data_IF_414711548329
#
_entry.id   IF_414711548329
#
_cell.length_a   1.000
_cell.length_b   1.000
_cell.length_c   1.000
_cell.angle_alpha   90.00
_cell.angle_beta   90.00
_cell.angle_gamma   90.00
#
_symmetry.space_group_name_H-M   'P 1'
#
loop_
_entity.id
_entity.type
_entity.pdbx_description
1 polymer ?
#
# COMPACT_ATOMS: atom_id res chain seq x y z
N UNK A 1 -59.25 -87.36 38.71
CA UNK A 1 -58.64 -86.44 37.52
C UNK A 1 -59.62 -85.33 37.23
N UNK A 2 -60.22 -84.19 37.71
CA UNK A 2 -60.56 -83.54 37.65
C UNK A 2 -59.86 -82.37 38.13
N UNK A 3 -58.89 -82.40 39.21
CA UNK A 3 -58.52 -81.40 40.02
C UNK A 3 -57.14 -81.32 39.10
N UNK A 4 -56.57 -82.34 38.41
CA UNK A 4 -55.16 -81.80 37.26
C UNK A 4 -55.48 -81.29 35.99
N UNK A 5 -56.79 -81.21 35.61
CA UNK A 5 -57.61 -80.32 34.61
C UNK A 5 -57.82 -78.79 34.87
N UNK A 6 -58.28 -78.26 36.00
CA UNK A 6 -58.46 -77.31 36.63
C UNK A 6 -56.98 -76.34 37.02
N UNK A 7 -55.99 -77.16 37.48
CA UNK A 7 -54.47 -76.62 38.07
C UNK A 7 -53.89 -76.60 35.71
N UNK A 8 -54.35 -77.34 34.88
CA UNK A 8 -53.76 -77.13 34.11
C UNK A 8 -54.00 -75.74 33.29
N UNK A 9 -55.77 -75.60 33.19
CA UNK A 9 -56.20 -74.72 32.71
C UNK A 9 -55.79 -72.79 33.39
N UNK A 10 -55.37 -73.22 34.79
CA UNK A 10 -55.04 -71.80 35.76
C UNK A 10 -53.64 -71.50 35.49
N UNK A 11 -52.70 -72.88 35.70
CA UNK A 11 -50.95 -72.68 34.59
C UNK A 11 -51.15 -71.90 33.00
N UNK A 12 -51.81 -72.73 32.60
CA UNK A 12 -52.29 -71.99 31.13
C UNK A 12 -52.74 -70.60 30.78
N UNK A 13 -53.38 -70.01 31.62
CA UNK A 13 -53.73 -68.90 31.97
C UNK A 13 -53.01 -68.11 32.96
N UNK A 14 -51.84 -68.06 34.21
CA UNK A 14 -50.80 -67.39 34.54
C UNK A 14 -50.01 -67.24 33.90
N UNK A 15 -49.54 -68.16 32.81
CA UNK A 15 -48.69 -68.21 31.47
C UNK A 15 -48.56 -67.76 30.82
N UNK A 16 -50.17 -67.34 30.18
CA UNK A 16 -50.60 -66.49 29.21
C UNK A 16 -50.38 -64.86 29.67
N UNK A 17 -50.88 -64.67 30.61
CA UNK A 17 -50.60 -63.21 31.63
C UNK A 17 -49.28 -63.18 31.94
N UNK A 18 -48.58 -63.92 31.83
CA UNK A 18 -46.91 -63.59 32.46
C UNK A 18 -46.39 -63.10 30.83
N UNK A 19 -47.00 -63.82 29.93
CA UNK A 19 -46.04 -63.24 28.36
C UNK A 19 -46.90 -62.29 27.89
N UNK A 20 -48.48 -61.99 28.49
CA UNK A 20 -48.34 -60.50 27.59
C UNK A 20 -47.34 -59.45 28.86
N UNK A 21 -47.39 -59.96 30.22
CA UNK A 21 -46.73 -58.70 30.60
C UNK A 21 -45.35 -58.82 30.28
N UNK A 22 -44.66 -59.68 29.65
CA UNK A 22 -43.61 -59.66 29.03
C UNK A 22 -43.37 -58.86 27.70
N UNK A 23 -44.15 -58.82 26.89
CA UNK A 23 -44.72 -58.28 26.20
C UNK A 23 -44.90 -56.74 26.37
N UNK A 24 -45.78 -56.15 26.85
CA UNK A 24 -45.99 -54.98 27.51
C UNK A 24 -44.68 -54.31 27.82
N UNK A 25 -43.87 -55.30 28.75
CA UNK A 25 -42.74 -54.40 29.54
C UNK A 25 -41.40 -54.33 28.40
N UNK A 26 -41.73 -55.14 27.02
CA UNK A 26 -40.00 -54.53 26.22
C UNK A 26 -40.59 -53.93 25.24
N UNK A 27 -41.95 -53.41 25.19
CA UNK A 27 -42.28 -52.81 24.00
C UNK A 27 -42.37 -50.95 24.84
N UNK A 28 -42.37 -50.85 26.15
CA UNK A 28 -42.23 -50.28 26.94
C UNK A 28 -40.71 -49.77 26.87
N UNK A 29 -40.07 -50.80 27.23
CA UNK A 29 -38.47 -50.26 27.01
C UNK A 29 -37.68 -50.45 25.62
N UNK A 30 -38.53 -51.06 24.61
CA UNK A 30 -37.90 -50.09 23.09
C UNK A 30 -38.45 -48.47 23.16
N UNK A 31 -39.41 -48.20 23.18
CA UNK A 31 -40.12 -47.10 23.27
C UNK A 31 -39.21 -46.09 23.98
N UNK A 32 -38.96 -46.26 25.42
CA UNK A 32 -38.50 -45.31 26.39
C UNK A 32 -36.96 -45.11 25.21
N UNK A 33 -36.51 -46.54 24.84
CA UNK A 33 -34.79 -46.46 24.51
C UNK A 33 -34.72 -45.75 23.25
N UNK A 34 -35.81 -45.68 22.02
CA UNK A 34 -35.89 -45.04 21.13
C UNK A 34 -36.31 -43.17 21.27
N UNK A 35 -36.66 -42.46 22.47
CA UNK A 35 -36.94 -41.56 23.25
C UNK A 35 -35.86 -40.92 23.49
N UNK A 36 -34.93 -41.73 24.28
CA UNK A 36 -33.69 -41.46 24.70
C UNK A 36 -32.83 -41.29 23.61
N UNK A 37 -32.60 -42.37 22.49
CA UNK A 37 -31.60 -42.19 21.26
C UNK A 37 -32.22 -40.69 20.67
N UNK A 38 -32.86 -40.74 20.63
CA UNK A 38 -33.94 -39.32 19.82
C UNK A 38 -33.59 -37.90 20.38
N UNK A 39 -33.42 -38.01 21.69
CA UNK A 39 -33.07 -36.40 22.30
C UNK A 39 -31.37 -36.76 22.56
N UNK A 40 -30.57 -37.75 22.79
CA UNK A 40 -29.43 -38.11 22.39
C UNK A 40 -28.74 -37.24 20.79
N UNK A 41 -29.52 -37.57 20.29
CA UNK A 41 -29.28 -37.15 18.48
C UNK A 41 -29.55 -35.82 18.53
N UNK A 42 -30.53 -35.46 19.01
CA UNK A 42 -30.81 -33.72 19.06
C UNK A 42 -29.77 -32.86 19.72
N UNK A 43 -29.31 -33.60 21.25
CA UNK A 43 -28.29 -33.01 21.69
C UNK A 43 -27.25 -32.76 20.66
N UNK A 44 -26.65 -34.36 19.97
CA UNK A 44 -25.45 -34.13 19.58
C UNK A 44 -25.60 -32.96 18.17
N UNK A 45 -26.41 -32.71 17.88
CA UNK A 45 -26.87 -31.96 16.52
C UNK A 45 -26.60 -30.90 17.05
N UNK A 46 -27.42 -30.11 18.26
CA UNK A 46 -27.13 -28.76 18.72
C UNK A 46 -25.71 -28.45 19.50
N UNK A 47 -24.76 -29.36 20.12
CA UNK A 47 -23.39 -29.15 20.42
C UNK A 47 -22.67 -29.13 19.03
N UNK A 48 -23.16 -29.79 17.67
CA UNK A 48 -22.53 -29.62 16.52
C UNK A 48 -22.53 -28.31 16.07
N UNK A 49 -23.52 -28.10 16.05
CA UNK A 49 -24.29 -26.52 15.34
C UNK A 49 -23.14 -25.37 16.69
N UNK A 50 -22.88 -25.28 18.04
CA UNK A 50 -22.36 -24.43 18.89
C UNK A 50 -20.93 -24.70 18.47
N UNK A 51 -20.27 -25.99 18.51
CA UNK A 51 -19.21 -25.91 18.09
C UNK A 51 -18.69 -25.78 16.36
N UNK A 52 -19.36 -25.91 15.53
CA UNK A 52 -19.16 -25.11 14.51
C UNK A 52 -19.31 -23.59 14.56
N UNK A 53 -20.19 -23.15 15.85
CA UNK A 53 -19.99 -21.58 15.81
C UNK A 53 -18.73 -20.82 16.14
N UNK A 54 -18.78 -21.62 17.40
CA UNK A 54 -17.72 -21.84 17.88
C UNK A 54 -15.91 -21.63 17.12
N UNK A 55 -16.34 -22.74 16.44
CA UNK A 55 -14.94 -22.46 15.32
C UNK A 55 -14.99 -21.43 14.25
N UNK A 56 -16.32 -21.25 14.00
CA UNK A 56 -16.41 -19.76 13.11
C UNK A 56 -15.91 -18.78 13.90
N UNK A 57 -16.25 -18.53 14.38
CA UNK A 57 -15.83 -17.07 15.52
C UNK A 57 -14.71 -17.12 16.32
N UNK A 58 -13.84 -18.88 15.87
CA UNK A 58 -12.56 -18.87 16.71
C UNK A 58 -11.40 -18.49 15.27
N UNK A 59 -11.69 -18.83 13.88
CA UNK A 59 -11.55 -18.57 12.75
C UNK A 59 -11.06 -17.41 12.67
N UNK A 60 -12.25 -16.79 13.08
CA UNK A 60 -12.27 -15.06 12.40
C UNK A 60 -11.49 -14.50 13.64
N UNK A 61 -11.37 -14.85 14.93
CA UNK A 61 -10.21 -13.89 15.92
C UNK A 61 -8.69 -14.37 15.76
N UNK A 62 -8.61 -15.98 15.13
CA UNK A 62 -7.23 -16.08 15.27
C UNK A 62 -6.43 -16.06 14.18
N UNK A 63 -7.14 -16.25 13.19
CA UNK A 63 -6.92 -16.80 11.36
C UNK A 63 -6.84 -15.30 10.45
N UNK A 64 -7.77 -14.57 10.93
CA UNK A 64 -8.05 -13.54 9.66
C UNK A 64 -6.87 -11.99 10.45
N UNK A 65 -6.76 -11.89 11.69
CA UNK A 65 -6.11 -10.66 12.19
C UNK A 65 -5.33 -10.17 11.63
N UNK A 66 -4.04 -11.17 11.25
CA UNK A 66 -2.69 -10.67 11.01
C UNK A 66 -2.56 -10.12 9.35
N UNK A 67 -3.89 -9.77 8.32
CA UNK A 67 -3.16 -9.42 7.04
C UNK A 67 -4.05 -8.31 6.65
N UNK A 68 -4.96 -7.86 8.03
CA UNK A 68 -5.48 -6.97 8.02
C UNK A 68 -5.14 -5.34 7.83
N UNK A 69 -4.95 -4.39 7.13
CA UNK A 69 -4.79 -3.34 7.09
C UNK A 69 -5.67 -2.51 7.73
N UNK A 70 -5.48 -1.82 9.21
CA UNK A 70 -6.75 -1.27 9.54
C UNK A 70 -6.14 0.25 9.52
N UNK A 71 -7.64 0.35 9.32
CA UNK A 71 -7.75 2.45 8.81
C UNK A 71 -7.60 3.06 9.90
N UNK A 72 -7.29 3.98 11.12
CA UNK A 72 -7.41 4.16 12.71
C UNK A 72 -8.37 5.55 11.74
N UNK A 73 -9.78 5.60 12.55
CA UNK A 73 -10.63 6.90 12.19
C UNK A 73 -9.47 7.66 12.72
N UNK A 74 -9.91 9.19 12.11
CA UNK A 74 -9.16 10.33 12.13
C UNK A 74 -9.97 11.49 11.43
N UNK A 75 -9.73 12.79 11.71
CA UNK A 75 -10.12 13.82 10.95
C UNK A 75 -9.86 13.68 9.49
N UNK A 76 -9.26 13.59 9.41
CA UNK A 76 -9.02 13.68 8.08
C UNK A 76 -9.29 12.32 7.06
N UNK A 77 -10.19 10.91 7.23
CA UNK A 77 -10.97 9.96 7.28
C UNK A 77 -12.27 10.79 7.36
N UNK A 78 -12.24 10.76 8.31
CA UNK A 78 -14.05 11.29 8.43
C UNK A 78 -14.02 12.44 7.11
N UNK A 79 -13.37 13.47 7.09
CA UNK A 79 -12.95 14.49 6.18
C UNK A 79 -13.73 14.09 4.52
N UNK A 80 -13.13 12.81 4.23
CA UNK A 80 -12.43 12.42 2.96
C UNK A 80 -14.29 11.40 3.12
N UNK A 81 -14.30 10.69 3.66
CA UNK A 81 -15.81 10.12 3.38
C UNK A 81 -17.06 11.18 3.54
N UNK A 82 -16.94 12.00 4.37
CA UNK A 82 -18.53 13.19 4.26
C UNK A 82 -17.82 13.93 3.40
N UNK A 83 -16.78 14.05 2.27
CA UNK A 83 -16.50 15.04 1.34
C UNK A 83 -16.61 14.37 -0.25
N UNK A 84 -16.76 13.08 -0.17
CA UNK A 84 -16.60 12.18 -1.28
C UNK A 84 -18.02 11.31 -1.33
N UNK A 85 -18.27 10.65 -2.52
CA UNK A 85 -18.98 9.63 -2.76
C UNK A 85 -17.94 8.63 -2.17
N UNK A 86 -17.77 7.78 -1.14
CA UNK A 86 -17.04 7.01 -0.39
C UNK A 86 -16.13 5.81 -1.80
N UNK A 87 -17.56 5.30 -2.61
CA UNK A 87 -17.44 4.42 -3.86
C UNK A 87 -16.78 4.72 -4.61
N UNK A 88 -16.98 5.93 -5.64
CA UNK A 88 -15.79 6.74 -6.32
C UNK A 88 -14.60 6.70 -5.76
N UNK A 89 -14.16 7.46 -4.68
CA UNK A 89 -13.12 7.39 -3.92
C UNK A 89 -12.42 6.09 -4.06
N UNK A 90 -13.17 5.02 -3.37
CA UNK A 90 -12.46 3.89 -3.00
C UNK A 90 -12.13 3.07 -4.56
N UNK A 91 -12.84 3.30 -5.33
CA UNK A 91 -12.64 3.02 -6.80
C UNK A 91 -10.82 3.83 -7.18
N UNK A 92 -11.29 5.34 -7.15
CA UNK A 92 -9.86 6.25 -7.52
C UNK A 92 -8.67 5.35 -6.60
N UNK A 93 -8.56 5.05 -5.36
CA UNK A 93 -7.32 4.10 -3.96
C UNK A 93 -7.37 3.59 -5.20
N UNK A 94 -8.12 2.04 -5.37
CA UNK A 94 -7.76 0.96 -6.27
C UNK A 94 -7.09 1.22 -7.30
N UNK A 95 -7.51 1.84 -8.12
CA UNK A 95 -6.81 2.12 -9.32
C UNK A 95 -5.29 2.60 -8.98
N UNK A 96 -5.20 3.58 -8.57
CA UNK A 96 -3.90 4.59 -8.47
C UNK A 96 -3.33 3.67 -7.53
N UNK A 97 -3.27 2.70 -6.45
CA UNK A 97 -2.32 1.77 -6.14
C UNK A 97 -1.81 0.83 -6.97
N UNK A 98 -3.10 0.10 -8.06
CA UNK A 98 -2.61 -1.19 -8.41
C UNK A 98 -1.43 -0.47 -9.97
N UNK A 99 -1.42 0.90 -10.01
CA UNK A 99 -0.71 1.60 -11.28
C UNK A 99 0.51 1.85 -10.15
N UNK A 100 0.52 2.42 -8.84
CA UNK A 100 1.97 2.52 -8.25
C UNK A 100 2.98 1.63 -7.85
N UNK A 101 2.17 0.13 -7.80
CA UNK A 101 2.72 -0.79 -7.11
C UNK A 101 2.33 -2.18 -8.06
N UNK A 102 1.62 -3.09 -8.16
CA UNK A 102 1.30 -4.13 -9.43
C UNK A 102 0.02 -4.48 -9.46
N UNK A 103 -0.06 -4.33 -10.66
CA UNK A 103 -1.31 -4.41 -11.17
C UNK A 103 -2.63 -5.76 -10.42
N UNK A 104 -1.54 -6.75 -10.83
CA UNK A 104 -2.35 -7.49 -9.40
C UNK A 104 -2.73 -7.47 -8.30
N UNK A 105 -1.89 -6.74 -7.36
CA UNK A 105 -2.30 -6.42 -5.44
C UNK A 105 -3.73 -6.14 -5.94
N UNK A 106 -4.59 -6.16 -5.50
CA UNK A 106 -5.94 -5.55 -5.12
C UNK A 106 -6.27 -5.22 -3.94
N UNK A 107 -6.47 -3.76 -3.54
CA UNK A 107 -7.00 -3.76 -2.47
C UNK A 107 -8.47 -3.33 -2.49
N UNK A 108 -8.98 -4.10 -1.30
CA UNK A 108 -10.65 -4.49 -1.05
C UNK A 108 -10.86 -3.95 0.61
N UNK A 109 -11.78 -3.09 0.07
CA UNK A 109 -12.54 -2.20 1.27
C UNK A 109 -13.26 -2.33 2.30
N UNK A 110 -13.21 -2.75 4.07
CA UNK A 110 -14.61 -3.11 4.38
C UNK A 110 -14.88 -2.30 5.30
N UNK A 111 -16.19 -2.49 5.84
CA UNK A 111 -16.54 -1.84 6.85
C UNK A 111 -17.02 -2.47 8.21
N UNK A 112 -16.97 -1.65 9.59
CA UNK A 112 -17.10 -2.42 10.50
C UNK A 112 -17.39 -3.77 10.98
N UNK A 113 -18.61 -3.95 10.02
CA UNK A 113 -19.91 -5.69 9.94
C UNK A 113 -18.99 -6.38 8.80
N UNK A 114 -17.46 -6.38 8.96
CA UNK A 114 -17.11 -7.16 7.63
C UNK A 114 -17.69 -7.29 7.05
N UNK A 115 -18.37 -6.26 6.07
CA UNK A 115 -18.92 -6.69 4.45
C UNK A 115 -18.19 -5.45 3.70
N UNK A 116 -18.09 -6.26 2.54
CA UNK A 116 -16.68 -5.13 1.59
C UNK A 116 -17.93 -4.61 0.60
N UNK A 117 -17.64 -3.34 0.42
CA UNK A 117 -17.78 -2.10 0.25
C UNK A 117 -18.63 -2.08 -1.27
N UNK A 118 -17.23 -2.72 -2.34
CA UNK A 118 -17.38 -2.42 -3.38
C UNK A 118 -18.77 -3.11 -4.07
N UNK A 119 -18.81 -4.68 -3.19
CA UNK A 119 -19.99 -5.42 -3.22
C UNK A 119 -21.84 -5.27 -3.09
N UNK A 120 -21.92 -4.24 -2.47
CA UNK A 120 -23.09 -3.72 -2.57
C UNK A 120 -24.28 -3.34 -3.47
N UNK A 121 -25.53 -3.58 -3.83
CA UNK A 121 -25.93 -3.25 -5.45
C UNK A 121 -26.42 -1.41 -5.23
N UNK A 122 -26.14 -1.19 -3.82
CA UNK A 122 -26.67 0.49 -4.04
C UNK A 122 -25.90 0.64 -2.63
N UNK A 123 -25.61 2.33 -2.77
CA UNK A 123 -25.04 3.32 -2.24
C UNK A 123 -25.67 3.31 -0.85
N UNK A 124 -26.92 3.22 -0.56
CA UNK A 124 -27.60 2.91 0.85
C UNK A 124 -27.77 1.63 1.29
N UNK A 125 -27.80 1.70 2.69
CA UNK A 125 -27.73 0.16 3.21
C UNK A 125 -28.77 0.31 3.86
N UNK A 126 -29.49 -0.40 4.63
CA UNK A 126 -30.16 -0.62 5.86
C UNK A 126 -29.55 -1.18 6.84
N UNK A 127 -29.77 -0.61 8.35
CA UNK A 127 -28.96 -0.85 9.04
C UNK A 127 -30.35 -1.86 9.96
N UNK A 128 -29.78 -1.93 10.91
CA UNK A 128 -30.48 -2.79 11.95
C UNK A 128 -32.19 -2.20 12.65
N UNK A 129 -32.09 -1.20 12.47
CA UNK A 129 -33.99 -0.31 12.59
C UNK A 129 -34.52 -0.20 11.55
N UNK A 130 -33.60 -0.80 9.83
CA UNK A 130 -34.59 -0.80 8.83
C UNK A 130 -34.36 0.73 7.91
N UNK A 131 -33.37 1.35 8.79
CA UNK A 131 -33.61 2.88 8.13
C UNK A 131 -32.18 2.84 7.22
N UNK A 132 -32.56 3.57 5.89
CA UNK A 132 -31.36 3.40 5.12
C UNK A 132 -30.58 4.76 5.64
N UNK A 133 -29.68 4.06 5.25
CA UNK A 133 -28.18 5.14 5.21
C UNK A 133 -27.40 5.44 4.28
N UNK A 134 -26.61 6.09 3.74
CA UNK A 134 -25.83 6.08 2.93
C UNK A 134 -24.23 5.62 3.71
N UNK A 135 -23.77 5.07 2.76
CA UNK A 135 -22.38 4.24 2.92
C UNK A 135 -21.05 5.18 2.95
N UNK A 136 -20.81 5.78 4.33
CA UNK A 136 -20.02 6.93 4.69
C UNK A 136 -18.90 5.63 5.63
N UNK A 137 -18.12 4.76 5.49
CA UNK A 137 -17.32 4.82 5.66
C UNK A 137 -16.32 3.37 5.41
N UNK A 138 -14.74 3.42 5.72
CA UNK A 138 -14.45 2.18 5.48
C UNK A 138 -13.85 2.02 6.51
N UNK A 139 -13.55 0.83 7.33
CA UNK A 139 -12.74 0.79 8.75
C UNK A 139 -11.56 0.34 8.56
N UNK A 140 -11.51 -1.36 7.98
CA UNK A 140 -9.73 -1.53 7.14
C UNK A 140 -9.73 -2.34 5.94
N UNK A 141 -8.88 -2.77 5.44
CA UNK A 141 -8.04 -3.15 3.93
C UNK A 141 -8.10 -4.22 4.04
N UNK A 142 -8.75 -5.30 2.79
CA UNK A 142 -8.08 -6.59 2.60
C UNK A 142 -6.94 -6.78 0.96
N UNK A 143 -6.14 -7.30 1.02
CA UNK A 143 -5.55 -6.99 -0.13
C UNK A 143 -5.08 -8.76 -0.57
N UNK A 144 -5.74 -8.81 -1.87
CA UNK A 144 -5.28 -10.53 -2.97
C UNK A 144 -4.61 -10.02 -3.70
N UNK A 145 -3.47 -10.89 -4.33
CA UNK A 145 -2.89 -11.11 -5.17
C UNK A 145 -2.76 -12.49 -6.08
N UNK A 146 -3.08 -12.47 -7.10
CA UNK A 146 -3.53 -13.52 -8.06
C UNK A 146 -4.58 -13.66 -7.35
N UNK A 147 -4.77 -15.53 -7.29
CA UNK A 147 -5.27 -16.34 -6.78
C UNK A 147 -5.36 -16.77 -5.60
N UNK A 148 -4.58 -15.54 -4.40
CA UNK A 148 -4.42 -15.80 -3.31
C UNK A 148 -5.13 -14.12 -2.38
N UNK A 149 -6.05 -14.93 -1.43
CA UNK A 149 -6.75 -14.27 -0.16
C UNK A 149 -6.25 -13.81 0.98
N UNK A 150 -6.33 -12.27 1.05
CA UNK A 150 -5.68 -11.76 2.38
C UNK A 150 -4.20 -12.32 2.12
N UNK A 151 -3.16 -11.22 1.44
CA UNK A 151 -1.74 -11.18 1.08
C UNK A 151 -1.45 -10.24 2.30
N UNK A 152 -0.35 -10.22 2.94
CA UNK A 152 0.31 -9.08 3.21
C UNK A 152 1.09 -7.81 2.33
N UNK A 153 1.10 -6.80 2.96
CA UNK A 153 1.86 -5.86 1.78
C UNK A 153 2.93 -5.24 2.39
N UNK A 154 4.17 -4.97 1.70
CA UNK A 154 5.31 -4.42 2.53
C UNK A 154 5.47 -2.81 3.12
N UNK A 155 6.32 -2.20 4.05
CA UNK A 155 6.11 -1.21 4.25
C UNK A 155 5.90 -0.10 2.70
N UNK A 156 6.44 -0.02 1.86
CA UNK A 156 6.69 0.49 0.74
C UNK A 156 5.25 0.40 0.44
N UNK A 157 4.65 -0.34 -0.10
CA UNK A 157 3.35 -0.97 -0.48
C UNK A 157 2.78 0.26 0.59
N UNK A 158 2.20 -0.23 1.81
CA UNK A 158 1.74 0.17 2.85
C UNK A 158 1.60 1.76 3.06
N UNK A 159 2.80 2.60 2.72
CA UNK A 159 2.94 3.81 2.16
C UNK A 159 2.41 4.76 1.16
N UNK A 160 2.69 3.46 -0.01
CA UNK A 160 2.40 4.01 -1.39
C UNK A 160 0.59 4.27 -0.90
N UNK A 161 0.03 2.54 -0.53
CA UNK A 161 -1.90 2.79 -0.37
C UNK A 161 -1.69 4.44 0.17
N UNK A 162 -1.70 4.88 1.37
CA UNK A 162 -1.62 5.76 2.22
C UNK A 162 -1.46 7.21 1.36
N UNK A 163 -0.63 6.85 0.02
CA UNK A 163 -0.47 8.01 -0.58
C UNK A 163 -1.59 7.90 -1.78
N UNK A 164 -2.17 6.79 -2.24
CA UNK A 164 -3.30 7.05 -3.17
C UNK A 164 -4.79 7.23 -2.74
N UNK A 165 -4.77 7.25 -1.36
CA UNK A 165 -5.92 7.76 -0.70
C UNK A 165 -5.43 9.07 -0.48
N UNK A 166 -4.46 9.82 -0.58
CA UNK A 166 -4.14 11.13 -0.48
C UNK A 166 -4.37 12.03 -1.73
N UNK A 167 -4.15 10.86 -2.36
CA UNK A 167 -3.90 11.64 -4.18
C UNK A 167 -5.44 11.72 -4.58
N UNK A 168 -6.12 10.75 -4.32
CA UNK A 168 -7.67 10.74 -4.71
C UNK A 168 -8.10 11.36 -4.21
N UNK A 169 -7.80 12.04 -2.99
CA UNK A 169 -8.28 13.61 -2.06
C UNK A 169 -8.17 14.81 -2.76
N UNK A 170 -6.75 15.16 -3.60
CA UNK A 170 -6.46 15.55 -4.18
C UNK A 170 -7.08 16.38 -5.24
N UNK A 171 -7.07 14.95 -6.72
CA UNK A 171 -8.12 14.85 -7.39
C UNK A 171 -9.55 15.83 -7.50
N UNK A 172 -9.91 14.95 -5.89
CA UNK A 172 -11.35 15.09 -5.93
C UNK A 172 -11.63 16.50 -5.41
N UNK A 173 -10.77 17.40 -4.83
CA UNK A 173 -10.55 18.74 -4.31
C UNK A 173 -10.61 19.30 -5.55
N UNK A 174 -9.48 19.10 -6.48
CA UNK A 174 -9.74 19.83 -7.73
C UNK A 174 -10.67 20.01 -8.54
N UNK A 175 -11.26 18.94 -8.65
CA UNK A 175 -12.22 18.32 -9.99
C UNK A 175 -13.98 19.15 -9.59
N UNK A 176 -14.12 18.85 -8.18
CA UNK A 176 -14.88 19.66 -7.70
C UNK A 176 -15.07 21.40 -7.75
N UNK A 177 -13.82 21.99 -7.36
CA UNK A 177 -13.36 23.20 -7.20
C UNK A 177 -14.36 23.54 -8.37
N UNK A 178 -13.40 23.29 -9.57
CA UNK A 178 -13.52 23.53 -11.15
C UNK A 178 -15.17 23.34 -11.29
N UNK A 179 -15.88 22.28 -11.11
CA UNK A 179 -16.89 22.01 -11.23
C UNK A 179 -18.29 22.52 -10.69
N UNK A 180 -18.28 22.37 -9.38
CA UNK A 180 -19.26 22.94 -8.25
C UNK A 180 -18.80 23.76 -7.56
N UNK A 181 -17.79 24.45 -7.72
CA UNK A 181 -17.21 25.44 -6.65
C UNK A 181 -17.19 25.15 -4.77
N UNK A 182 -17.38 23.84 -4.89
CA UNK A 182 -17.32 23.20 -3.37
C UNK A 182 -16.01 23.21 -3.32
N UNK A 183 -15.07 23.44 -1.74
CA UNK A 183 -14.13 23.78 -1.08
C UNK A 183 -13.65 25.07 -1.49
N UNK A 184 -14.14 25.97 -1.74
CA UNK A 184 -13.58 27.24 -2.21
C UNK A 184 -12.79 27.91 -1.27
N UNK A 185 -13.16 27.53 0.02
CA UNK A 185 -12.33 28.14 1.42
C UNK A 185 -11.32 27.41 1.55
N UNK A 186 -10.84 26.27 1.05
CA UNK A 186 -9.56 25.52 1.22
C UNK A 186 -8.52 26.27 0.06
N UNK A 187 -7.88 27.48 0.86
CA UNK A 187 -6.67 28.33 -0.23
C UNK A 187 -5.12 27.47 -0.31
N UNK A 188 -5.03 26.62 0.45
CA UNK A 188 -3.75 25.63 0.26
C UNK A 188 -3.75 24.72 0.59
N UNK A 189 -3.12 23.24 -0.69
CA UNK A 189 -2.99 22.30 -0.10
C UNK A 189 -1.00 22.45 0.02
N UNK A 190 -0.85 21.33 1.24
CA UNK A 190 0.44 21.24 1.85
C UNK A 190 1.04 19.69 1.22
N UNK A 191 2.23 19.55 0.59
CA UNK A 191 2.75 17.93 0.32
C UNK A 191 3.65 17.82 0.92
N UNK A 192 3.99 17.42 2.10
CA UNK A 192 5.36 17.11 2.42
C UNK A 192 5.85 15.72 1.71
N UNK A 193 7.12 15.69 1.31
CA UNK A 193 8.26 14.54 0.69
C UNK A 193 6.76 13.80 0.45
N UNK A 194 6.12 13.68 -1.10
CA UNK A 194 5.37 12.76 -1.58
C UNK A 194 5.99 11.15 -2.10
N UNK A 195 6.04 10.12 -1.08
CA UNK A 195 6.20 9.17 -1.16
C UNK A 195 7.66 8.79 -1.40
N UNK A 196 8.60 8.38 -0.13
CA UNK A 196 10.07 8.17 -0.26
C UNK A 196 10.27 6.62 -0.87
N UNK A 197 9.56 6.12 -0.66
CA UNK A 197 9.15 4.29 -1.01
C UNK A 197 8.81 3.81 -2.21
N UNK A 198 8.91 4.68 -3.13
CA UNK A 198 9.02 4.20 -4.24
C UNK A 198 10.27 4.36 -5.41
N UNK A 199 10.07 3.20 -6.57
CA UNK A 199 11.54 3.68 -6.89
C UNK A 199 11.47 5.03 -8.20
N UNK A 200 12.83 4.88 -8.65
CA UNK A 200 13.04 6.21 -9.69
C UNK A 200 11.68 6.63 -10.57
N UNK A 201 11.31 5.14 -11.29
CA UNK A 201 9.69 5.23 -12.20
C UNK A 201 9.01 5.90 -11.81
N UNK A 202 8.22 5.52 -11.15
CA UNK A 202 6.99 5.53 -10.25
C UNK A 202 7.59 7.03 -9.85
N UNK A 203 8.30 7.29 -9.24
CA UNK A 203 8.76 8.64 -8.76
C UNK A 203 8.32 9.86 -9.43
N UNK A 204 8.98 9.24 -10.86
CA UNK A 204 8.98 10.70 -11.62
C UNK A 204 7.62 10.33 -12.21
N UNK A 205 6.92 9.38 -12.54
CA UNK A 205 5.61 9.38 -12.85
C UNK A 205 4.63 10.15 -11.88
N UNK A 206 4.59 9.91 -10.29
CA UNK A 206 3.94 10.78 -9.39
C UNK A 206 4.34 12.37 -9.75
N UNK A 207 5.45 12.71 -10.21
CA UNK A 207 5.80 13.47 -10.20
C UNK A 207 4.99 14.55 -11.34
N UNK A 208 4.53 13.71 -12.52
CA UNK A 208 4.40 14.20 -13.24
C UNK A 208 2.46 14.27 -13.13
N UNK A 209 2.16 13.18 -12.18
CA UNK A 209 0.87 12.81 -11.95
C UNK A 209 0.53 13.89 -11.21
N UNK A 210 1.17 14.82 -9.88
CA UNK A 210 1.26 16.24 -9.32
C UNK A 210 1.03 17.18 -10.39
N UNK A 211 1.75 17.32 -11.12
CA UNK A 211 1.83 17.73 -12.50
C UNK A 211 0.49 18.79 -12.90
N UNK A 212 0.09 17.32 -13.43
CA UNK A 212 -1.38 17.18 -14.33
C UNK A 212 -2.28 17.84 -12.82
N UNK A 213 -2.50 17.33 -11.74
CA UNK A 213 -3.27 17.45 -10.92
C UNK A 213 -3.68 19.48 -10.69
N UNK A 214 -2.15 19.74 -10.80
CA UNK A 214 -2.57 21.38 -10.39
C UNK A 214 -2.41 21.99 -11.73
N UNK A 215 -2.18 21.87 -12.86
CA UNK A 215 -2.32 22.34 -14.32
C UNK A 215 -3.65 21.87 -14.13
N UNK A 216 -4.63 20.97 -13.54
CA UNK A 216 -5.95 21.31 -13.88
C UNK A 216 -6.53 21.86 -13.04
N UNK A 217 -6.10 22.50 -12.01
CA UNK A 217 -7.53 23.72 -10.88
C UNK A 217 -7.07 25.12 -12.08
N UNK A 218 -8.39 25.21 -11.93
CA UNK A 218 -8.79 26.69 -12.43
C UNK A 218 -8.57 27.72 -11.44
N UNK A 219 -8.94 27.52 -10.48
CA UNK A 219 -9.95 27.95 -9.03
C UNK A 219 -8.71 28.79 -8.05
N UNK A 220 -7.81 28.65 -8.18
CA UNK A 220 -6.57 30.27 -7.92
C UNK A 220 -6.00 29.23 -6.81
N UNK A 221 -6.44 27.44 -6.65
CA UNK A 221 -5.76 26.29 -5.10
C UNK A 221 -4.16 26.82 -5.14
N UNK A 222 -3.68 27.20 -3.98
CA UNK A 222 -2.15 27.41 -4.03
C UNK A 222 -1.55 26.05 -3.37
N UNK A 223 -0.03 25.47 -4.18
CA UNK A 223 0.26 24.27 -3.75
C UNK A 223 1.50 24.63 -2.80
N UNK A 224 2.02 23.75 -2.30
CA UNK A 224 3.32 24.16 -1.38
C UNK A 224 3.87 22.55 -1.04
N UNK A 225 4.75 22.52 -2.06
CA UNK A 225 5.33 21.01 -2.15
C UNK A 225 6.90 20.92 -1.44
N UNK A 226 7.34 20.40 -0.18
CA UNK A 226 8.41 19.90 0.01
C UNK A 226 8.73 18.39 -0.24
N UNK A 227 9.95 18.47 -0.91
CA UNK A 227 10.42 16.97 -1.10
C UNK A 227 12.57 17.73 -0.84
N UNK A 228 12.94 16.02 -0.01
CA UNK A 228 14.51 15.84 0.02
C UNK A 228 14.91 15.08 -1.60
N UNK A 229 13.57 14.73 -2.45
CA UNK A 229 13.87 14.46 -3.76
C UNK A 229 14.16 15.08 -5.11
N UNK A 230 16.12 15.29 -5.04
CA UNK A 230 16.17 15.91 -6.60
C UNK A 230 15.37 15.55 -7.67
N UNK A 231 15.21 14.23 -8.33
CA UNK A 231 14.64 14.15 -9.35
C UNK A 231 13.16 14.38 -9.09
N UNK A 232 12.27 14.24 -8.12
CA UNK A 232 10.89 14.30 -8.05
C UNK A 232 10.89 16.07 -8.07
N UNK A 233 11.61 16.70 -7.34
CA UNK A 233 11.81 18.25 -7.62
C UNK A 233 11.80 18.57 -9.41
N UNK A 234 13.06 18.16 -9.90
CA UNK A 234 13.37 18.81 -11.35
C UNK A 234 12.15 18.37 -12.43
N UNK A 235 11.61 16.66 -12.12
CA UNK A 235 10.59 17.03 -12.78
C UNK A 235 9.46 17.44 -12.84
N UNK A 236 9.13 17.85 -11.12
CA UNK A 236 7.93 18.20 -11.10
C UNK A 236 8.37 20.07 -11.15
N UNK A 237 8.87 20.17 -11.12
CA UNK A 237 9.53 22.05 -11.57
C UNK A 237 9.38 22.10 -13.20
N UNK A 238 9.96 21.28 -14.20
CA UNK A 238 9.91 21.21 -15.16
C UNK A 238 8.53 20.84 -15.99
N UNK A 239 7.78 20.39 -15.15
CA UNK A 239 6.30 20.15 -15.85
C UNK A 239 5.29 21.52 -15.18
N UNK A 240 5.61 21.67 -14.29
CA UNK A 240 4.74 23.05 -14.31
C UNK A 240 5.49 24.42 -14.74
N UNK A 241 6.74 24.12 -15.23
CA UNK A 241 7.20 25.75 -15.78
C UNK A 241 7.00 24.93 -17.85
N UNK A 242 6.58 24.58 -18.04
CA UNK A 242 6.83 23.95 -19.56
C UNK A 242 5.68 25.23 -20.23
N UNK A 243 6.03 25.65 -21.27
CA UNK A 243 5.51 26.70 -21.85
C UNK A 243 4.08 26.33 -22.48
N UNK A 244 3.01 25.65 -22.32
CA UNK A 244 2.17 25.20 -22.47
C UNK A 244 0.99 25.64 -21.23
N UNK A 245 0.94 25.99 -20.47
CA UNK A 245 0.08 25.89 -19.17
C UNK A 245 1.05 26.80 -17.95
N UNK A 246 1.94 27.53 -17.90
CA UNK A 246 3.00 28.70 -16.73
C UNK A 246 2.08 28.96 -15.87
N UNK A 247 2.35 28.48 -14.23
CA UNK A 247 1.63 28.29 -12.91
C UNK A 247 3.05 29.30 -13.11
N UNK A 248 2.42 29.99 -11.99
CA UNK A 248 3.65 31.25 -11.27
C UNK A 248 3.94 30.55 -10.12
N UNK A 249 5.31 30.01 -10.73
CA UNK A 249 6.24 28.92 -9.26
C UNK A 249 7.48 29.94 -9.03
N UNK A 250 7.65 29.51 -7.67
CA UNK A 250 8.27 29.81 -6.87
C UNK A 250 8.95 28.75 -5.71
N UNK A 251 10.48 28.79 -6.17
CA UNK A 251 11.49 27.85 -5.68
C UNK A 251 12.38 28.00 -4.91
N UNK A 252 12.46 27.08 -3.38
CA UNK A 252 13.25 27.59 -2.39
C UNK A 252 13.54 26.35 -2.47
N UNK A 253 15.43 26.36 -1.70
CA UNK A 253 16.10 25.46 -0.75
C UNK A 253 16.03 26.03 0.80
N UNK A 254 15.82 24.97 1.47
CA UNK A 254 16.29 25.01 2.81
C UNK A 254 17.68 23.86 3.21
N UNK A 255 18.42 24.93 3.88
CA UNK A 255 19.86 24.43 3.71
C UNK A 255 19.50 24.37 5.87
N UNK A 256 20.24 23.54 6.06
CA UNK A 256 20.88 23.46 7.53
C UNK A 256 22.33 24.05 7.96
N UNK A 257 22.91 25.04 8.17
CA UNK A 257 24.08 25.33 8.99
C UNK A 257 25.07 24.55 9.78
N UNK A 258 26.27 24.59 9.63
CA UNK A 258 26.91 23.87 10.73
C UNK A 258 26.86 24.39 12.29
N UNK A 259 26.39 25.87 12.49
CA UNK A 259 25.84 26.57 13.28
C UNK A 259 24.30 25.68 14.16
N UNK A 260 23.70 25.06 13.75
CA UNK A 260 22.38 24.79 13.56
C UNK A 260 21.05 25.84 13.12
N UNK A 261 21.39 26.62 12.68
CA UNK A 261 20.47 27.96 12.10
C UNK A 261 20.06 26.95 10.40
N UNK A 262 18.81 27.94 10.05
CA UNK A 262 18.31 27.06 8.55
C UNK A 262 18.43 28.36 7.59
N UNK A 263 18.85 28.39 6.29
CA UNK A 263 18.49 29.28 5.60
C UNK A 263 18.07 29.11 4.16
N UNK A 264 16.73 29.40 4.03
CA UNK A 264 15.92 29.77 2.44
C UNK A 264 16.47 30.41 1.62
N UNK A 265 16.89 29.83 0.79
CA UNK A 265 17.44 30.53 -0.07
C UNK A 265 16.26 30.22 -1.70
N UNK A 266 15.59 31.48 -2.16
CA UNK A 266 14.72 31.38 -3.56
C UNK A 266 15.79 30.95 -4.82
N UNK A 267 15.60 29.64 -5.09
CA UNK A 267 16.26 29.34 -6.28
C UNK A 267 15.28 30.09 -7.25
N UNK A 268 16.07 31.16 -8.46
CA UNK A 268 15.39 31.46 -9.79
C UNK A 268 16.18 31.10 -10.96
N UNK A 269 15.51 30.25 -11.87
CA UNK A 269 15.68 29.32 -12.88
C UNK A 269 14.72 28.56 -13.32
N UNK A 270 15.41 27.69 -14.59
CA UNK A 270 14.79 26.40 -15.31
C UNK A 270 15.25 25.16 -14.16
N UNK A 271 14.38 23.85 -14.37
CA UNK A 271 14.96 22.75 -13.53
C UNK A 271 16.37 22.47 -13.13
N UNK A 272 16.85 22.70 -14.59
CA UNK A 272 18.57 22.38 -14.75
C UNK A 272 19.45 23.51 -14.10
N UNK A 273 18.73 24.88 -13.90
CA UNK A 273 19.40 25.90 -12.64
C UNK A 273 19.11 26.12 -11.72
N UNK A 274 17.83 25.88 -11.13
CA UNK A 274 17.28 25.86 -9.79
C UNK A 274 17.96 24.91 -8.92
N UNK A 275 18.34 23.80 -9.80
CA UNK A 275 18.59 22.57 -8.41
C UNK A 275 19.85 22.07 -9.74
N UNK A 276 20.72 22.69 -10.11
CA UNK A 276 21.90 22.00 -10.51
C UNK A 276 22.53 20.25 -10.29
N UNK A 277 21.49 19.69 -10.03
CA UNK A 277 21.65 18.56 -9.23
C UNK A 277 23.21 17.29 -10.22
N UNK A 278 23.45 17.93 -11.40
CA UNK A 278 24.87 17.37 -11.56
C UNK A 278 25.93 18.17 -10.54
N UNK A 279 26.17 19.03 -10.65
CA UNK A 279 26.57 20.28 -9.94
C UNK A 279 26.96 20.19 -8.07
N UNK A 280 25.72 19.83 -7.93
CA UNK A 280 25.33 18.87 -6.44
C UNK A 280 25.92 17.71 -6.10
N UNK A 281 25.94 16.77 -7.61
CA UNK A 281 26.44 15.30 -7.09
C UNK A 281 27.87 15.75 -7.72
N UNK A 282 28.65 16.38 -8.35
CA UNK A 282 29.61 16.95 -8.32
C UNK A 282 30.58 17.29 -7.17
N UNK A 283 29.55 18.10 -6.16
CA UNK A 283 30.60 18.74 -5.07
C UNK A 283 30.27 17.64 -3.72
N UNK A 284 29.95 16.70 -3.70
CA UNK A 284 29.29 15.61 -2.78
C UNK A 284 30.31 14.93 -3.36
N UNK A 285 30.86 14.47 -4.37
CA UNK A 285 31.49 13.97 -4.90
C UNK A 285 33.13 14.23 -4.67
N UNK A 286 33.29 15.89 -5.04
CA UNK A 286 34.46 16.38 -4.31
C UNK A 286 34.94 16.47 -2.92
N UNK A 287 33.94 16.78 -2.22
CA UNK A 287 33.78 16.59 -0.46
C UNK A 287 34.61 15.42 -0.49
N UNK A 288 34.18 14.25 -0.70
CA UNK A 288 33.99 12.61 -0.63
C UNK A 288 35.66 12.43 -0.73
N UNK A 289 36.13 12.87 -2.05
CA UNK A 289 37.26 12.44 -2.31
C UNK A 289 38.81 13.16 -1.63
N UNK A 290 38.17 14.67 -0.79
CA UNK A 290 39.10 15.27 -0.50
C UNK A 290 38.90 14.91 1.33
N UNK A 291 37.97 14.35 1.71
CA UNK A 291 37.91 13.10 2.94
C UNK A 291 38.43 12.46 3.14
N UNK A 292 38.68 11.83 2.21
CA UNK A 292 39.07 10.10 2.40
C UNK A 292 37.84 9.84 2.90
N UNK A 293 36.45 10.02 2.37
CA UNK A 293 35.48 9.04 2.68
C UNK A 293 34.16 8.70 1.84
N UNK A 294 35.35 8.39 0.36
CA UNK A 294 34.82 7.67 -0.46
C UNK A 294 33.53 6.63 -0.50
N UNK A 295 32.54 6.82 -0.22
CA UNK A 295 31.41 5.47 -0.36
C UNK A 295 30.93 4.83 -1.81
N UNK A 296 30.52 3.57 -1.25
CA UNK A 296 29.68 2.66 -2.96
C UNK A 296 28.99 3.51 -3.81
N UNK A 297 28.16 4.05 -2.87
CA UNK A 297 27.05 4.84 -3.59
C UNK A 297 27.38 6.01 -4.52
N UNK A 298 28.98 6.62 -4.44
CA UNK A 298 29.04 7.93 -5.41
C UNK A 298 29.67 7.30 -6.82
N UNK A 299 29.57 5.87 -6.71
CA UNK A 299 29.94 5.11 -7.95
C UNK A 299 28.57 5.58 -8.95
N UNK A 300 27.29 5.59 -8.44
CA UNK A 300 25.86 5.72 -8.67
C UNK A 300 26.40 7.58 -9.18
N UNK A 301 26.65 8.30 -8.55
CA UNK A 301 26.62 9.39 -8.70
C UNK A 301 27.40 9.97 -9.58
N UNK A 302 28.58 9.16 -10.16
CA UNK A 302 29.67 9.29 -10.61
C UNK A 302 28.92 9.26 -12.12
N UNK A 303 28.64 7.61 -11.92
CA UNK A 303 27.91 7.29 -13.37
C UNK A 303 27.01 8.29 -13.81
N UNK A 304 25.97 9.11 -12.98
CA UNK A 304 25.10 9.64 -13.37
C UNK A 304 25.01 10.87 -14.21
N UNK A 305 26.47 11.69 -13.66
CA UNK A 305 27.40 12.53 -14.23
C UNK A 305 27.77 12.37 -15.59
N UNK A 306 28.39 11.04 -15.93
CA UNK A 306 28.57 10.81 -17.34
C UNK A 306 27.61 10.32 -18.27
N UNK A 307 26.37 9.35 -17.55
CA UNK A 307 24.98 9.57 -18.57
C UNK A 307 24.94 11.32 -19.21
N UNK A 308 24.46 12.18 -17.74
CA UNK A 308 24.02 13.48 -18.26
C UNK A 308 25.59 14.28 -19.60
N UNK A 309 26.38 14.22 -19.29
CA UNK A 309 27.67 15.01 -19.67
C UNK A 309 28.04 14.03 -21.06
N UNK A 310 27.30 12.52 -21.41
CA UNK A 310 27.05 12.09 -23.01
C UNK A 310 25.96 12.16 -23.88
N UNK A 311 24.69 12.56 -22.93
CA UNK A 311 23.90 12.84 -23.56
C UNK A 311 23.98 14.24 -24.18
N UNK A 312 24.04 14.91 -23.35
CA UNK A 312 24.45 16.62 -23.45
C UNK A 312 25.33 16.61 -24.77
N UNK A 313 26.72 15.51 -24.77
CA UNK A 313 27.61 16.04 -26.02
C UNK A 313 27.33 15.19 -27.45
N UNK A 314 25.72 14.50 -27.16
CA UNK A 314 25.18 13.56 -28.19
C UNK A 314 25.51 12.32 -28.28
N UNK A 315 26.37 11.44 -27.39
CA UNK A 315 26.71 10.41 -27.42
C UNK A 315 25.81 9.54 -27.26
N UNK A 316 25.74 8.57 -28.02
CA UNK A 316 24.36 7.43 -27.93
C UNK A 316 24.47 6.55 -26.25
N UNK A 317 26.28 6.65 -25.94
CA UNK A 317 25.76 5.20 -24.95
C UNK A 317 27.00 6.26 -24.17
N UNK A 318 27.27 6.62 -22.86
CA UNK A 318 27.51 7.32 -21.90
C UNK A 318 29.40 6.41 -21.65
N UNK A 319 29.27 5.23 -21.48
CA UNK A 319 30.66 4.74 -21.23
C UNK A 319 31.75 5.29 -22.78
N UNK A 320 31.00 6.04 -23.80
CA UNK A 320 32.17 5.83 -24.92
C UNK A 320 33.00 7.49 -24.73
N UNK A 321 32.56 8.24 -23.78
CA UNK A 321 33.18 9.22 -23.08
C UNK A 321 34.49 8.67 -21.67
N UNK A 322 34.24 7.49 -21.65
CA UNK A 322 35.22 7.03 -20.47
C UNK A 322 36.50 7.08 -21.17
N UNK A 323 37.63 7.36 -20.31
CA UNK A 323 38.85 6.66 -20.65
C UNK A 323 39.43 5.63 -21.42
N UNK A 324 39.94 5.50 -22.64
CA UNK A 324 40.03 4.49 -23.22
C UNK A 324 40.62 2.97 -22.87
N UNK A 325 41.38 2.90 -21.46
CA UNK A 325 41.56 1.88 -20.76
C UNK A 325 40.81 1.35 -19.89
N UNK A 326 39.32 2.39 -19.52
CA UNK A 326 38.55 2.16 -18.50
C UNK A 326 36.98 1.62 -19.18
N UNK A 327 37.27 1.96 -20.79
CA UNK A 327 36.08 1.61 -21.09
C UNK A 327 35.62 0.31 -21.44
N UNK A 328 36.47 -1.12 -21.10
CA UNK A 328 36.28 -2.39 -20.97
C UNK A 328 35.81 -2.91 -19.45
N UNK A 329 36.57 -2.23 -18.41
CA UNK A 329 36.58 -2.60 -17.06
C UNK A 329 35.20 -1.65 -16.25
N UNK A 330 35.32 -0.63 -16.44
CA UNK A 330 34.69 0.50 -15.75
C UNK A 330 32.92 0.16 -16.23
N UNK A 331 32.41 0.13 -17.21
CA UNK A 331 31.33 -0.98 -17.86
C UNK A 331 30.55 -1.70 -16.87
N UNK A 332 31.31 -2.85 -16.33
CA UNK A 332 30.79 -3.54 -14.82
C UNK A 332 30.39 -2.84 -13.90
N UNK A 333 31.92 -2.32 -13.64
CA UNK A 333 31.93 -1.36 -12.18
C UNK A 333 30.39 -0.53 -12.13
N UNK A 334 30.21 0.20 -12.85
CA UNK A 334 29.29 1.11 -12.96
C UNK A 334 27.88 0.44 -13.32
N UNK A 335 27.72 -0.43 -13.86
CA UNK A 335 26.84 -1.26 -13.59
C UNK A 335 26.50 -2.35 -12.90
N UNK A 336 27.60 -2.85 -12.04
CA UNK A 336 26.95 -3.42 -10.66
C UNK A 336 26.63 -2.73 -9.60
N UNK A 337 26.85 -0.89 -9.90
CA UNK A 337 26.03 0.22 -9.18
C UNK A 337 24.77 0.17 -9.23
N UNK A 338 23.65 -0.63 -10.19
CA UNK A 338 22.71 -0.69 -10.66
C UNK A 338 22.10 -1.77 -9.83
N UNK A 339 22.77 -2.58 -9.97
CA UNK A 339 22.47 -3.98 -8.90
C UNK A 339 22.05 -3.74 -7.66
N UNK A 340 23.45 -2.91 -6.74
CA UNK A 340 23.32 -2.61 -5.56
C UNK A 340 22.35 -1.74 -4.95
N UNK A 341 21.19 -1.94 -5.40
CA UNK A 341 19.52 -1.21 -5.38
C UNK A 341 18.73 -2.00 -4.15
N UNK A 342 19.94 -2.44 -3.30
CA UNK A 342 19.15 -3.54 -2.50
C UNK A 342 20.21 -3.19 -1.03
N UNK A 343 19.62 -2.52 -0.66
CA UNK A 343 20.25 -2.09 1.11
C UNK A 343 20.91 -1.05 1.38
N UNK A 344 20.33 -0.12 1.79
CA UNK A 344 21.03 0.94 2.82
C UNK A 344 21.39 0.76 3.84
N UNK A 345 21.47 -0.79 4.01
CA UNK A 345 22.07 -1.25 5.33
C UNK A 345 23.44 -2.00 5.76
N UNK A 346 23.59 -2.27 4.54
CA UNK A 346 25.07 -3.11 4.54
C UNK A 346 25.78 -3.09 3.52
N UNK A 347 26.65 -1.80 3.15
CA UNK A 347 27.41 -1.35 2.22
C UNK A 347 29.19 -1.37 2.84
N UNK A 348 29.31 -2.74 2.37
CA UNK A 348 30.90 -2.54 2.92
C UNK A 348 31.51 -1.44 2.28
N UNK A 349 32.43 -0.40 3.09
CA UNK A 349 33.42 0.33 2.64
C UNK A 349 34.13 0.08 1.31
N UNK A 350 34.43 0.69 0.24
CA UNK A 350 35.27 0.45 -0.90
C UNK A 350 36.75 0.28 -0.46
N UNK A 351 37.01 -0.83 -1.41
CA UNK A 351 38.25 -1.15 -1.22
C UNK A 351 39.09 0.39 -1.71
N UNK A 352 40.91 0.35 -1.04
CA UNK A 352 41.89 1.12 -1.96
C UNK A 352 41.35 1.44 -3.23
N UNK A 353 41.32 0.48 -4.10
CA UNK A 353 41.66 0.50 -5.30
C UNK A 353 39.98 1.25 -6.27
N UNK A 354 39.18 1.00 -5.43
CA UNK A 354 37.84 1.61 -5.59
C UNK A 354 38.04 2.52 -5.74
N UNK A 355 38.67 3.12 -4.52
CA UNK A 355 38.27 4.63 -3.94
C UNK A 355 39.12 5.37 -5.32
N UNK A 356 40.33 5.19 -5.39
CA UNK A 356 41.06 5.73 -6.57
C UNK A 356 40.48 5.48 -7.70
N UNK A 357 39.78 4.38 -8.20
CA UNK A 357 39.43 4.82 -9.64
C UNK A 357 38.23 5.62 -9.69
N UNK A 358 37.36 5.53 -8.49
CA UNK A 358 36.51 6.91 -8.25
C UNK A 358 36.81 8.22 -8.50
N UNK A 359 38.11 8.70 -7.60
CA UNK A 359 39.03 9.73 -7.80
C UNK A 359 39.35 9.76 -9.30
N UNK A 360 39.96 8.70 -9.75
CA UNK A 360 40.72 8.85 -11.45
C UNK A 360 39.33 9.28 -12.53
N UNK A 361 38.54 8.62 -12.35
CA UNK A 361 37.45 8.88 -13.22
C UNK A 361 36.47 10.26 -13.26
N UNK A 362 36.09 10.65 -11.87
CA UNK A 362 35.49 12.01 -11.27
C UNK A 362 36.91 13.40 -12.05
N UNK A 363 38.28 13.10 -11.58
CA UNK A 363 38.72 14.25 -12.28
C UNK A 363 39.26 14.28 -14.14
N UNK A 364 39.15 12.59 -14.48
CA UNK A 364 39.15 12.82 -15.97
C UNK A 364 37.83 13.17 -15.96
N UNK A 365 36.42 13.05 -15.80
CA UNK A 365 34.99 13.92 -16.00
C UNK A 365 35.38 16.00 -16.02
N UNK A 366 36.37 15.87 -14.63
CA UNK A 366 36.45 17.47 -14.72
C UNK A 366 37.17 17.93 -15.61
N UNK A 367 38.63 17.33 -16.03
CA UNK A 367 39.63 18.10 -17.07
C UNK A 367 39.46 17.78 -18.09
N UNK A 368 38.11 17.06 -18.87
CA UNK A 368 38.06 16.72 -20.55
C UNK A 368 36.45 17.42 -20.39
N UNK A 369 35.84 17.78 -19.55
CA UNK A 369 34.44 18.72 -19.79
C UNK A 369 34.13 19.60 -19.02
#
# INVERSE_FOLDING_TARGET
MEERYNLGKILSSKECILNYIYAIEKDIKEKYIKEKQNELRNIKTKLNEDINKIEGKLKNSIGENRNLLRINKNRFIDFLCNSCNVRELIKSISYNFKHYTNGELIPHFFDENDKEILTYNETLFKDENNKLNRLRKFDYCRFTYKRESCVRISKGEESCFIWCLFYSMLKHIVDNRNSKKEFMGLEYIFIDDPVSSLDENHLIELAIDIAEVIKKDESCLKFIITTHNSLFYNVLHSELNSKVNKKKLSSYMLTKNNDNTFNLEEKKGDSNSSFSYHLFLKEIIEKAIAENKVQKYHLAFLRNLYERTANFLGYPNWYEILPEEDRVCCGRILNLSHHSQLSYDTVAEPNEEEKEKIKHLFNHLNDRF
#
